data_IF_081355900993
#
_entry.id   IF_081355900993
#
_cell.length_a   1.000
_cell.length_b   1.000
_cell.length_c   1.000
_cell.angle_alpha   90.00
_cell.angle_beta   90.00
_cell.angle_gamma   90.00
#
_symmetry.space_group_name_H-M   'P 1'
#
loop_
_entity.id
_entity.type
_entity.pdbx_description
1 polymer ?
#
# COMPACT_ATOMS: atom_id res chain seq x y z
N UNK A 1 3.39 -10.98 -4.66
CA UNK A 1 4.28 -10.65 -3.45
C UNK A 1 3.69 -11.71 -1.67
N UNK A 2 2.63 -11.50 -2.55
CA UNK A 2 1.56 -12.58 -0.64
C UNK A 2 2.41 -14.01 -0.62
N UNK A 3 2.76 -14.80 -2.37
CA UNK A 3 3.23 -16.12 -2.03
C UNK A 3 4.61 -16.50 -1.46
N UNK A 4 5.34 -15.54 -1.02
CA UNK A 4 6.70 -15.37 -0.80
C UNK A 4 6.55 -15.39 1.11
N UNK A 5 5.97 -14.31 1.03
CA UNK A 5 6.15 -13.97 2.62
C UNK A 5 4.43 -14.22 3.13
N UNK A 6 4.56 -15.67 4.06
CA UNK A 6 3.78 -15.93 4.25
C UNK A 6 2.84 -15.75 5.71
N UNK A 7 4.23 -14.87 6.37
CA UNK A 7 3.82 -14.39 7.74
C UNK A 7 4.78 -12.84 7.72
N UNK A 8 4.37 -11.72 8.59
CA UNK A 8 5.14 -10.61 9.17
C UNK A 8 4.33 -9.51 8.77
N UNK A 9 4.60 -8.37 8.41
CA UNK A 9 4.14 -7.44 7.78
C UNK A 9 4.42 -7.05 6.49
N UNK A 10 3.65 -6.44 5.36
CA UNK A 10 3.67 -6.00 4.27
C UNK A 10 3.38 -4.81 4.46
N UNK A 11 4.38 -4.05 3.87
CA UNK A 11 4.11 -3.15 3.35
C UNK A 11 3.75 -2.77 2.18
N UNK A 12 2.45 -1.80 1.88
CA UNK A 12 1.96 -1.27 0.58
C UNK A 12 2.61 0.19 0.14
N UNK A 13 3.49 -0.16 -0.62
CA UNK A 13 4.46 0.72 -1.44
C UNK A 13 3.68 1.85 -2.39
N UNK A 14 4.12 2.67 -2.67
CA UNK A 14 4.01 4.04 -3.80
C UNK A 14 4.36 3.90 -4.82
N UNK A 15 3.35 3.01 -6.19
CA UNK A 15 4.14 3.23 -7.29
C UNK A 15 4.89 4.32 -8.11
N UNK A 16 4.64 5.57 -7.76
CA UNK A 16 5.53 6.91 -8.13
C UNK A 16 7.20 6.41 -7.62
N UNK A 17 7.57 5.61 -6.66
CA UNK A 17 8.86 5.38 -6.58
C UNK A 17 9.11 4.14 -6.37
N UNK A 18 8.83 2.99 -7.38
CA UNK A 18 9.15 1.38 -6.73
C UNK A 18 10.64 1.55 -6.20
N UNK A 19 10.74 0.12 -5.08
CA UNK A 19 11.81 -0.13 -4.44
C UNK A 19 13.32 -0.69 -5.87
N UNK A 20 14.16 -1.00 -5.55
CA UNK A 20 14.83 -1.71 -6.05
C UNK A 20 14.60 -2.97 -5.95
N UNK A 21 15.20 -3.94 -6.62
CA UNK A 21 14.57 -5.75 -6.51
C UNK A 21 15.33 -5.73 -5.50
N UNK A 22 14.33 -6.53 -4.48
CA UNK A 22 14.77 -7.07 -3.27
C UNK A 22 14.76 -5.96 -1.79
N UNK A 23 14.65 -4.64 -2.02
CA UNK A 23 14.38 -3.63 -1.33
C UNK A 23 12.93 -3.54 -0.85
N UNK A 24 12.95 -3.16 0.26
CA UNK A 24 11.63 -1.78 1.03
C UNK A 24 12.24 -0.63 0.23
N UNK A 25 10.51 -0.01 -0.07
CA UNK A 25 10.22 1.44 -0.05
C UNK A 25 10.96 2.43 0.82
N UNK A 26 11.12 3.17 0.67
CA UNK A 26 11.77 4.44 1.77
C UNK A 26 10.38 4.61 2.18
N UNK A 27 10.28 5.35 3.83
CA UNK A 27 9.35 5.58 4.82
C UNK A 27 8.00 6.85 3.89
N UNK A 28 9.25 7.42 3.11
CA UNK A 28 8.00 8.73 2.87
C UNK A 28 7.39 7.50 1.12
N UNK A 29 7.62 6.59 0.56
CA UNK A 29 6.82 6.12 -0.14
C UNK A 29 6.35 4.88 0.13
N UNK A 30 6.15 4.27 1.46
CA UNK A 30 5.24 3.52 2.13
C UNK A 30 4.10 4.25 2.13
N UNK A 31 3.14 3.75 1.75
CA UNK A 31 1.81 4.29 1.96
C UNK A 31 1.08 3.92 3.66
N UNK A 32 1.21 2.52 3.96
CA UNK A 32 0.89 2.15 5.21
C UNK A 32 1.27 0.47 4.90
N UNK A 33 1.37 -0.59 6.49
CA UNK A 33 1.72 -1.71 6.85
C UNK A 33 0.31 -2.29 6.99
N UNK A 34 0.15 -4.04 6.58
CA UNK A 34 -0.89 -4.69 6.86
C UNK A 34 0.11 -6.19 7.33
N UNK A 35 -0.85 -6.72 8.41
CA UNK A 35 0.00 -8.06 8.99
C UNK A 35 -0.58 -8.75 8.21
N UNK A 36 0.13 -10.08 7.58
CA UNK A 36 -0.13 -11.06 7.00
C UNK A 36 0.11 -12.35 7.93
N UNK A 37 -0.81 -13.37 8.20
CA UNK A 37 -0.99 -14.45 8.82
C UNK A 37 -1.06 -15.79 7.66
N UNK A 38 -0.24 -16.84 7.22
CA UNK A 38 -0.71 -17.86 6.43
C UNK A 38 -0.62 -17.49 4.92
N UNK A 39 -0.30 -16.11 4.66
CA UNK A 39 -0.17 -14.88 3.71
C UNK A 39 -1.35 -14.88 3.29
N UNK A 40 -2.36 -14.69 4.08
CA UNK A 40 -3.84 -14.04 4.34
C UNK A 40 -3.39 -12.02 5.24
N UNK A 41 -4.07 -11.67 4.17
CA UNK A 41 -4.34 -9.94 4.84
C UNK A 41 -4.74 -10.23 6.10
N UNK A 42 -4.91 -9.93 7.03
CA UNK A 42 -5.23 -9.57 8.27
C UNK A 42 -5.95 -8.32 7.69
N UNK A 43 -7.30 -8.60 8.46
CA UNK A 43 -8.37 -7.56 8.60
C UNK A 43 -8.23 -6.17 9.89
N UNK A 44 -8.36 -5.16 9.69
CA UNK A 44 -8.26 -4.32 11.02
C UNK A 44 -6.69 -4.14 11.14
N UNK A 45 -5.81 -4.60 10.59
CA UNK A 45 -4.49 -4.27 10.94
C UNK A 45 -3.24 -3.43 10.36
N UNK A 46 -4.53 -2.27 9.68
CA UNK A 46 -3.82 -1.30 8.63
C UNK A 46 -3.23 -0.39 9.70
N UNK A 47 -2.33 -0.34 9.20
CA UNK A 47 -1.37 0.95 10.07
C UNK A 47 -0.66 2.06 9.27
N UNK A 48 -0.74 3.36 8.92
CA UNK A 48 -0.49 4.40 7.98
C UNK A 48 0.76 4.62 8.57
N UNK A 49 1.67 5.26 7.42
CA UNK A 49 3.01 5.44 7.62
C UNK A 49 3.18 6.98 7.96
N UNK A 50 4.05 7.43 8.71
CA UNK A 50 3.48 8.57 9.35
C UNK A 50 4.53 9.75 8.31
N UNK A 51 5.53 8.92 7.77
CA UNK A 51 6.21 9.84 6.52
C UNK A 51 5.90 10.09 5.47
N UNK A 52 4.59 9.22 5.08
CA UNK A 52 3.82 9.35 3.53
C UNK A 52 3.30 10.48 3.49
N UNK A 53 4.05 10.96 2.20
CA UNK A 53 3.75 12.85 1.53
C UNK A 53 2.97 12.44 0.32
N UNK A 54 1.90 12.56 0.25
CA UNK A 54 0.65 12.56 -1.34
C UNK A 54 1.40 13.13 -2.31
N UNK A 55 2.46 14.49 -2.09
CA UNK A 55 3.11 14.84 -3.25
C UNK A 55 4.34 14.95 -2.58
N UNK A 56 5.47 14.64 -3.40
CA UNK A 56 7.12 14.58 -3.52
C UNK A 56 7.20 15.39 -4.68
N UNK A 57 8.96 15.40 -4.44
CA UNK A 57 9.44 15.84 -5.78
C UNK A 57 9.51 14.39 -6.95
N UNK A 58 9.22 13.75 -6.53
CA UNK A 58 8.95 12.30 -7.48
C UNK A 58 7.60 12.46 -8.05
N UNK A 59 7.01 13.61 -8.05
CA UNK A 59 5.33 13.68 -8.10
C UNK A 59 4.27 13.03 -7.72
N UNK A 60 3.36 13.03 -7.85
CA UNK A 60 1.73 12.69 -6.97
C UNK A 60 2.09 11.13 -6.78
N UNK A 61 1.09 10.84 -5.78
CA UNK A 61 0.76 10.03 -5.25
C UNK A 61 0.57 8.36 -6.26
N UNK A 62 1.02 7.73 -6.41
CA UNK A 62 0.29 6.33 -7.42
C UNK A 62 0.22 4.93 -6.24
N UNK A 63 -1.09 4.69 -5.80
CA UNK A 63 -1.63 3.08 -6.05
C UNK A 63 -1.29 2.15 -7.30
N UNK A 64 -0.51 1.05 -6.95
CA UNK A 64 -1.11 0.10 -7.82
C UNK A 64 -2.44 -0.25 -8.91
N UNK A 65 -2.48 -0.61 -9.94
CA UNK A 65 -4.13 -0.39 -10.47
C UNK A 65 -4.67 -1.47 -10.04
N UNK A 66 -4.56 -2.55 -9.27
CA UNK A 66 -5.52 -3.55 -8.54
C UNK A 66 -6.14 -2.80 -7.15
N UNK A 67 -5.06 -1.68 -6.49
CA UNK A 67 -5.46 -1.13 -5.71
C UNK A 67 -6.21 0.25 -5.64
N UNK A 68 -5.83 0.86 -6.80
CA UNK A 68 -6.36 2.27 -7.40
C UNK A 68 -7.85 1.86 -8.00
N UNK A 69 -8.24 0.66 -8.35
CA UNK A 69 -9.88 -0.03 -8.92
C UNK A 69 -10.46 -0.07 -7.42
N UNK A 70 -9.89 -0.72 -6.51
CA UNK A 70 -10.53 -0.73 -5.09
C UNK A 70 -10.83 0.47 -4.52
N UNK A 71 -10.00 1.60 -4.68
CA UNK A 71 -10.27 2.45 -4.04
C UNK A 71 -11.63 3.50 -5.12
N UNK A 72 -11.24 3.17 -5.90
CA UNK A 72 -12.58 3.91 -7.33
C UNK A 72 -13.80 3.20 -7.05
N UNK A 73 -13.67 2.21 -6.63
CA UNK A 73 -15.36 1.11 -6.36
C UNK A 73 -15.37 1.44 -4.93
N UNK A 74 -15.26 1.55 -4.03
CA UNK A 74 -15.16 1.97 -2.44
C UNK A 74 -15.94 3.51 -2.61
N UNK A 75 -15.17 4.40 -3.14
CA UNK A 75 -15.36 5.88 -2.93
C UNK A 75 -16.85 5.98 -3.87
N UNK A 76 -16.94 5.41 -4.90
CA UNK A 76 -18.05 5.22 -5.85
C UNK A 76 -19.04 4.66 -5.12
N UNK A 77 -19.26 3.48 -3.73
CA UNK A 77 -19.89 2.97 -2.98
C UNK A 77 -20.38 3.93 -1.91
N UNK A 78 -19.27 4.77 -1.57
CA UNK A 78 -19.89 6.11 -0.40
C UNK A 78 -20.35 6.66 -1.05
N UNK A 79 -20.53 7.70 -2.40
CA UNK A 79 -20.95 9.13 -2.74
C UNK A 79 -22.56 8.43 -3.37
N UNK A 80 -23.18 7.08 -3.41
CA UNK A 80 -24.33 6.57 -3.58
C UNK A 80 -24.85 6.55 -1.92
N UNK A 81 -24.04 6.56 -0.98
CA UNK A 81 -24.96 6.46 0.67
C UNK A 81 -25.40 7.94 1.10
#
# INVERSE_FOLDING_TARGET
MADWQKEGWMHIGDERDPPAWGRINFPEDIVGSVQLVNGVIQEGTYQPMPAHRLISGKGIFQLSEPLTQCVIRAAKAKVSQ
#
